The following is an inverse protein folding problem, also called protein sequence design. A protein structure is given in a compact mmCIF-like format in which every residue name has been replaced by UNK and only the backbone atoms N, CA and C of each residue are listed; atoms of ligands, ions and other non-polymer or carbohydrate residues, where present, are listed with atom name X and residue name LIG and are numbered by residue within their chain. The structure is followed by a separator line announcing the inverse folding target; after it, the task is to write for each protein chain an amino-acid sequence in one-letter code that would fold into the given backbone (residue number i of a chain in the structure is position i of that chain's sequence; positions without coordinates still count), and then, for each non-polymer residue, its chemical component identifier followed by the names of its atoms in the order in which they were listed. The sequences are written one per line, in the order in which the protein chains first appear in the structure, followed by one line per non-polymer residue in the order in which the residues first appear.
data_IF_999705238264
#
_entry.id   IF_999705238264
#
_cell.length_a   1.000
_cell.length_b   1.000
_cell.length_c   1.000
_cell.angle_alpha   90.00
_cell.angle_beta   90.00
_cell.angle_gamma   90.00
#
_symmetry.space_group_name_H-M   'P 1'
#
loop_
_entity.id
_entity.type
_entity.pdbx_description
1 polymer ?
#
# COMPACT_ATOMS: atom_id res chain seq x y z
N UNK A 1 0.34 -21.68 -4.21
CA UNK A 1 -0.01 -20.40 -2.81
C UNK A 1 1.06 -19.25 -4.08
N UNK A 2 -0.65 -18.32 -3.73
CA UNK A 2 -0.45 -16.57 -5.05
C UNK A 2 -0.04 -15.81 -3.95
N UNK A 3 0.29 -14.52 -4.71
CA UNK A 3 0.33 -13.37 -3.83
C UNK A 3 -1.27 -12.92 -3.23
N UNK A 4 -2.11 -13.13 -4.08
CA UNK A 4 -3.49 -12.92 -3.90
C UNK A 4 -3.55 -13.57 -2.74
N UNK A 5 -3.55 -15.15 -2.58
CA UNK A 5 -4.23 -16.09 -1.31
C UNK A 5 -3.58 -15.48 -0.12
N UNK A 6 -2.43 -15.02 -0.06
CA UNK A 6 -1.63 -14.37 1.30
C UNK A 6 -1.84 -13.56 1.71
N UNK A 7 -2.02 -12.10 0.55
CA UNK A 7 -2.70 -10.79 1.08
C UNK A 7 -3.99 -11.30 2.01
N UNK A 8 -5.26 -12.04 1.14
CA UNK A 8 -6.81 -12.21 1.90
C UNK A 8 -6.18 -12.83 2.93
N UNK A 9 -5.63 -13.91 3.10
CA UNK A 9 -5.12 -14.68 4.50
C UNK A 9 -4.34 -13.25 5.78
N UNK A 10 -4.01 -12.22 4.81
CA UNK A 10 -3.80 -11.13 5.87
C UNK A 10 -4.67 -10.63 6.59
N UNK A 11 -5.69 -10.69 5.99
CA UNK A 11 -6.94 -9.91 6.04
C UNK A 11 -7.56 -8.58 5.19
N UNK A 12 -6.80 -8.42 3.57
CA UNK A 12 -6.98 -7.71 2.53
C UNK A 12 -8.33 -8.49 1.64
N UNK A 13 -8.45 -7.26 1.59
CA UNK A 13 -10.15 -7.48 0.74
C UNK A 13 -9.65 -8.18 -0.47
N UNK A 14 -10.58 -8.99 -1.07
CA UNK A 14 -10.15 -9.72 -2.42
C UNK A 14 -9.60 -8.96 -3.49
N UNK A 15 -10.41 -7.83 -3.63
CA UNK A 15 -10.35 -6.54 -4.70
C UNK A 15 -9.11 -6.04 -4.36
N UNK A 16 -8.59 -5.43 -3.55
CA UNK A 16 -7.58 -4.53 -3.03
C UNK A 16 -6.37 -5.85 -3.18
N UNK A 17 -6.63 -7.11 -2.87
CA UNK A 17 -5.33 -7.86 -3.06
C UNK A 17 -5.14 -8.39 -4.37
N UNK A 18 -6.07 -8.74 -5.51
CA UNK A 18 -6.07 -8.27 -7.07
C UNK A 18 -5.54 -7.10 -7.75
N UNK A 19 -5.91 -6.21 -6.89
CA UNK A 19 -5.20 -4.78 -7.62
C UNK A 19 -3.71 -5.26 -7.38
N UNK A 20 -3.46 -5.17 -6.19
CA UNK A 20 -2.21 -5.62 -5.65
C UNK A 20 -1.09 -6.12 -6.46
N UNK A 21 -1.62 -7.77 -6.38
CA UNK A 21 -0.82 -8.42 -7.41
C UNK A 21 -0.34 -8.15 -9.03
N UNK A 22 -1.98 -7.28 -9.40
CA UNK A 22 -1.95 -6.82 -10.73
C UNK A 22 -1.01 -5.71 -11.17
N UNK A 23 -0.65 -5.14 -9.88
CA UNK A 23 0.06 -3.63 -9.62
C UNK A 23 1.67 -4.74 -10.13
N UNK A 24 2.17 -5.36 -8.93
CA UNK A 24 3.21 -6.24 -8.54
C UNK A 24 3.67 -7.10 -9.55
N UNK A 25 2.66 -7.50 -11.07
CA UNK A 25 3.04 -8.06 -12.07
C UNK A 25 3.64 -7.35 -13.03
N UNK A 26 4.62 -6.66 -13.10
CA UNK A 26 5.31 -5.66 -13.79
C UNK A 26 6.95 -6.11 -13.72
N UNK A 27 7.57 -6.07 -15.20
CA UNK A 27 8.99 -6.06 -15.65
C UNK A 27 10.07 -4.80 -15.16
N UNK A 28 9.50 -4.01 -14.99
CA UNK A 28 9.82 -2.59 -14.76
C UNK A 28 9.12 -1.28 -13.64
N UNK A 29 9.61 -0.79 -13.00
CA UNK A 29 9.05 0.32 -12.26
C UNK A 29 8.81 0.05 -10.74
N UNK A 30 8.14 1.40 -10.06
CA UNK A 30 8.40 1.04 -8.73
C UNK A 30 7.04 0.56 -7.86
N UNK A 31 7.08 -0.24 -7.08
CA UNK A 31 5.90 -0.14 -5.86
C UNK A 31 5.74 0.30 -4.58
N UNK A 32 5.59 1.41 -4.25
CA UNK A 32 6.03 1.93 -2.63
C UNK A 32 4.70 1.44 -1.60
N UNK A 33 5.13 1.02 -0.28
CA UNK A 33 4.11 0.51 0.60
C UNK A 33 4.04 1.77 1.74
N UNK A 34 3.19 1.75 2.00
CA UNK A 34 2.98 3.34 3.05
C UNK A 34 1.69 3.34 4.15
N UNK A 35 2.06 3.95 5.07
CA UNK A 35 0.95 4.12 6.12
C UNK A 35 1.59 3.84 7.11
N UNK A 36 0.78 4.43 8.49
CA UNK A 36 1.02 4.49 10.33
C UNK A 36 1.99 2.99 10.55
N UNK A 37 3.07 3.17 11.40
CA UNK A 37 3.50 2.44 12.09
C UNK A 37 3.10 0.94 12.37
N UNK A 38 3.61 -0.41 12.41
CA UNK A 38 2.83 -1.18 12.74
C UNK A 38 1.50 -2.05 11.92
N UNK A 39 1.27 -1.39 10.72
CA UNK A 39 0.29 -1.89 9.77
C UNK A 39 0.96 -3.05 8.49
N UNK A 40 2.15 -3.40 9.15
CA UNK A 40 2.92 -4.56 8.20
C UNK A 40 3.02 -3.82 6.74
N UNK A 41 3.77 -3.13 6.42
CA UNK A 41 4.38 -2.45 5.40
C UNK A 41 5.35 -3.52 5.40
N UNK A 42 6.11 -3.96 5.81
CA UNK A 42 7.63 -4.56 5.73
C UNK A 42 6.76 -6.64 5.19
N UNK A 43 5.99 -6.85 5.79
CA UNK A 43 5.02 -7.90 5.59
C UNK A 43 4.63 -7.52 4.48
N UNK A 44 3.90 -6.76 4.18
CA UNK A 44 3.53 -7.05 2.39
C UNK A 44 4.76 -6.49 1.50
N UNK A 45 5.56 -5.96 1.75
CA UNK A 45 6.31 -5.78 0.94
C UNK A 45 7.67 -7.33 0.38
N UNK A 46 7.40 -7.96 1.66
CA UNK A 46 8.07 -9.08 1.93
C UNK A 46 7.60 -10.50 0.96
N UNK A 47 5.99 -10.15 0.64
CA UNK A 47 5.45 -11.30 0.22
C UNK A 47 5.28 -10.67 -1.29
N UNK A 48 5.35 -9.40 -1.64
CA UNK A 48 5.51 -9.07 -2.82
C UNK A 48 6.34 -9.67 -3.53
N UNK A 49 8.07 -9.62 -3.11
CA UNK A 49 9.42 -9.69 -3.28
C UNK A 49 9.50 -11.41 -3.80
N UNK A 50 8.63 -12.05 -2.77
CA UNK A 50 8.72 -13.36 -2.85
C UNK A 50 7.71 -14.10 -3.73
N UNK A 51 7.18 -13.58 -3.88
CA UNK A 51 5.66 -13.83 -5.41
C UNK A 51 6.22 -13.34 -6.41
N UNK A 52 6.43 -12.15 -6.59
CA UNK A 52 6.66 -11.26 -8.07
C UNK A 52 7.74 -11.56 -8.42
N UNK A 53 9.13 -12.01 -7.58
CA UNK A 53 10.01 -11.49 -7.97
C UNK A 53 10.88 -10.09 -8.19
N UNK A 54 9.72 -9.31 -7.57
CA UNK A 54 9.95 -7.79 -7.51
C UNK A 54 11.28 -7.46 -6.71
N UNK A 55 12.40 -7.13 -6.72
CA UNK A 55 13.66 -6.79 -5.94
C UNK A 55 13.06 -5.65 -4.81
N UNK A 56 13.08 -6.37 -3.47
CA UNK A 56 12.93 -5.38 -2.29
C UNK A 56 13.82 -4.48 -1.99
N UNK A 57 13.35 -3.58 -1.94
CA UNK A 57 14.32 -2.56 -1.04
C UNK A 57 13.81 -1.94 0.21
N UNK A 58 15.12 -1.21 1.16
CA UNK A 58 14.66 -1.37 2.72
C UNK A 58 13.98 0.10 2.98
N UNK A 59 13.68 0.22 4.13
CA UNK A 59 12.85 1.55 4.17
C UNK A 59 13.61 2.97 4.06
N UNK A 60 13.28 3.68 2.64
CA UNK A 60 13.38 4.55 1.86
C UNK A 60 13.26 5.72 3.01
N UNK A 61 14.21 6.76 3.40
CA UNK A 61 14.33 7.76 3.98
C UNK A 61 14.88 8.88 3.91
N UNK A 62 15.90 9.08 2.72
CA UNK A 62 16.92 10.18 2.65
C UNK A 62 16.31 10.54 0.95
N UNK A 63 16.22 11.55 -0.04
CA UNK A 63 16.22 12.07 -1.13
C UNK A 63 17.36 11.26 -1.68
N UNK A 64 18.23 11.12 -1.74
CA UNK A 64 19.46 10.46 -2.51
C UNK A 64 18.86 9.08 -2.64
N UNK A 65 18.42 7.89 -1.26
CA UNK A 65 17.85 6.73 -1.79
C UNK A 65 17.10 6.69 -2.27
N UNK A 66 15.84 7.43 -2.03
CA UNK A 66 14.91 7.75 -3.58
C UNK A 66 15.06 7.77 -4.71
N UNK A 67 16.05 8.77 -4.95
CA UNK A 67 16.36 9.57 -6.22
C UNK A 67 17.38 8.15 -7.10
N UNK A 68 17.98 7.39 -6.58
CA UNK A 68 18.91 6.19 -6.90
C UNK A 68 17.56 5.04 -7.43
N UNK A 69 16.84 4.82 -6.26
CA UNK A 69 16.05 3.96 -6.06
C UNK A 69 14.78 3.98 -7.94
N UNK A 70 14.82 5.34 -7.63
CA UNK A 70 13.41 5.76 -8.75
C UNK A 70 14.26 5.12 -10.50
N UNK A 71 15.97 5.88 -10.17
CA UNK A 71 16.01 5.53 -11.98
C UNK A 71 16.87 3.91 -11.79
N UNK A 72 16.61 3.25 -10.91
CA UNK A 72 16.87 1.58 -11.00
C UNK A 72 15.64 1.28 -11.15
N UNK A 73 14.45 1.81 -10.60
CA UNK A 73 13.15 0.75 -11.26
C UNK A 73 12.88 1.36 -12.58
N UNK A 74 13.27 2.72 -13.38
CA UNK A 74 13.28 2.88 -15.13
C UNK A 74 13.32 1.74 -15.50
N UNK A 75 14.72 0.61 -14.81
CA UNK A 75 15.15 -0.68 -15.75
C UNK A 75 14.90 -2.14 -15.04
N UNK A 76 14.02 -1.58 -13.55
CA UNK A 76 13.72 -3.52 -12.83
C UNK A 76 12.73 -2.74 -11.96
N UNK A 77 11.92 -3.83 -11.65
CA UNK A 77 10.88 -3.86 -10.42
C UNK A 77 11.02 -4.10 -9.31
N UNK A 78 11.11 -2.79 -8.64
CA UNK A 78 11.47 -2.63 -7.25
C UNK A 78 10.04 -2.16 -6.50
N UNK A 79 10.09 -3.25 -4.99
CA UNK A 79 9.11 -2.69 -4.10
C UNK A 79 9.76 -2.32 -3.03
N UNK A 80 9.63 -0.78 -2.37
CA UNK A 80 9.84 -0.05 -1.17
C UNK A 80 8.75 0.00 -0.43
N UNK A 81 9.50 0.71 0.82
CA UNK A 81 8.91 0.92 2.18
C UNK A 81 8.57 2.33 2.82
N UNK A 82 7.95 3.06 2.65
CA UNK A 82 8.32 4.64 2.81
C UNK A 82 7.68 4.52 4.48
N UNK A 83 8.22 5.55 5.43
CA UNK A 83 7.57 5.80 6.81
C UNK A 83 7.31 6.54 7.13
N UNK A 84 5.60 7.30 6.38
CA UNK A 84 4.92 8.23 6.21
C UNK A 84 4.21 8.13 7.12
N UNK A 85 3.86 9.13 8.13
CA UNK A 85 2.86 8.88 9.44
C UNK A 85 1.49 9.17 8.65
N UNK A 86 1.29 9.77 7.29
CA UNK A 86 0.24 10.18 6.40
C UNK A 86 0.64 9.31 5.15
N UNK A 87 -0.50 8.55 4.92
CA UNK A 87 -0.18 8.02 3.53
C UNK A 87 -0.99 8.76 2.22
N UNK A 88 -1.76 10.03 2.65
CA UNK A 88 -1.77 10.73 1.91
C UNK A 88 -0.75 11.98 1.42
N UNK A 89 0.17 11.83 2.13
CA UNK A 89 1.29 12.52 1.72
C UNK A 89 2.86 12.19 0.98
N UNK A 90 2.69 11.37 0.54
CA UNK A 90 3.83 10.49 -0.03
C UNK A 90 3.99 11.49 -1.07
N UNK A 91 3.47 12.30 -2.20
CA UNK A 91 3.96 12.97 -3.90
C UNK A 91 4.13 14.63 -3.05
N UNK A 92 3.33 14.85 -1.97
CA UNK A 92 3.94 15.89 -1.19
C UNK A 92 4.99 15.93 -0.69
N UNK A 93 5.32 14.81 0.28
CA UNK A 93 6.71 14.93 1.25
C UNK A 93 7.79 14.95 -0.27
N UNK A 94 7.30 13.72 -1.19
CA UNK A 94 8.76 13.83 -2.58
C UNK A 94 8.77 15.18 -3.06
N UNK A 95 7.76 16.06 -2.89
CA UNK A 95 8.44 17.50 -3.50
C UNK A 95 8.77 18.19 -2.64
N UNK A 96 8.63 17.72 -1.10
CA UNK A 96 9.54 18.70 -0.25
C UNK A 96 10.61 18.25 -0.08
N UNK A 97 10.72 16.99 -0.58
CA UNK A 97 12.49 16.49 -0.94
C UNK A 97 12.66 17.13 -1.94
N UNK A 98 12.08 17.84 -2.67
CA UNK A 98 13.21 18.04 -3.77
C UNK A 98 13.40 16.96 -4.89
N UNK A 99 11.98 15.68 -4.96
CA UNK A 99 12.36 14.92 -5.84
C UNK A 99 11.74 15.22 -7.03
N UNK A 100 11.92 15.53 -8.61
CA UNK A 100 11.45 15.78 -9.65
C UNK A 100 10.41 14.63 -9.92
N UNK A 101 9.24 15.19 -10.51
CA UNK A 101 8.22 14.37 -10.78
C UNK A 101 8.73 13.73 -11.79
N UNK A 102 8.93 14.54 -13.10
CA UNK A 102 9.97 13.23 -14.34
C UNK A 102 10.36 12.05 -13.90
N UNK A 103 11.36 12.10 -12.77
CA UNK A 103 11.70 10.84 -12.14
C UNK A 103 11.09 9.89 -11.75
N UNK A 104 9.55 10.59 -11.15
CA UNK A 104 8.56 9.45 -10.32
C UNK A 104 7.74 9.19 -11.67
N UNK A 105 7.49 9.67 -12.72
CA UNK A 105 6.86 9.49 -13.87
C UNK A 105 7.79 8.35 -14.37
N UNK A 106 8.57 8.65 -14.65
CA UNK A 106 9.55 7.65 -15.64
C UNK A 106 9.92 6.03 -14.92
N UNK A 107 9.76 6.39 -13.41
CA UNK A 107 9.77 5.04 -12.68
C UNK A 107 8.67 4.52 -12.62
N UNK A 108 7.27 4.89 -12.86
CA UNK A 108 6.16 4.40 -13.01
C UNK A 108 5.80 4.06 -11.83
N UNK A 109 5.74 4.59 -10.66
CA UNK A 109 6.00 4.78 -9.48
C UNK A 109 4.08 4.41 -8.87
N UNK A 110 3.75 3.47 -8.41
CA UNK A 110 2.12 3.10 -7.77
C UNK A 110 2.63 3.12 -6.24
N UNK A 111 1.30 3.88 -5.53
CA UNK A 111 1.83 3.46 -4.21
C UNK A 111 0.57 2.33 -3.59
N UNK A 112 0.70 2.19 -2.23
CA UNK A 112 0.13 0.95 -1.74
C UNK A 112 0.04 1.47 -0.71
N UNK A 113 -1.12 2.40 -0.03
CA UNK A 113 -1.68 2.89 1.23
C UNK A 113 -1.85 1.29 1.85
N UNK A 114 -1.88 1.22 3.49
CA UNK A 114 -2.05 0.34 3.69
C UNK A 114 -2.38 1.01 5.36
N UNK A 115 -3.91 0.36 5.90
CA UNK A 115 -3.95 0.99 7.26
C UNK A 115 -4.66 -0.54 7.91
N UNK A 116 -4.41 -0.50 9.20
CA UNK A 116 -5.07 -1.83 10.36
C UNK A 116 -6.46 -1.11 10.65
N UNK A 117 -7.20 -1.95 10.62
CA UNK A 117 -8.50 -1.71 11.41
C UNK A 117 -8.61 -3.34 12.63
N UNK A 118 -8.75 -2.34 13.68
CA UNK A 118 -9.31 -3.71 14.81
C UNK A 118 -10.93 -4.09 14.81
N UNK A 119 -11.10 -5.08 14.75
CA UNK A 119 -12.14 -6.34 14.48
C UNK A 119 -13.37 -5.75 15.48
N UNK A 120 -14.55 -5.90 14.41
CA UNK A 120 -15.60 -5.83 15.70
C UNK A 120 -15.80 -6.46 16.79
N UNK A 121 -15.92 -6.61 18.35
CA UNK A 121 -16.24 -7.38 19.06
C UNK A 121 -17.10 -8.40 18.62
N UNK A 122 -18.18 -8.12 18.45
CA UNK A 122 -19.23 -9.65 17.86
C UNK A 122 -18.08 -10.15 16.37
N UNK A 123 -17.22 -9.80 15.78
CA UNK A 123 -17.00 -10.93 15.15
C UNK A 123 -15.59 -11.80 15.32
N UNK A 124 -15.82 -12.73 15.58
CA UNK A 124 -14.90 -13.87 16.01
C UNK A 124 -13.80 -14.14 15.08
N UNK A 125 -12.85 -13.30 14.47
CA UNK A 125 -11.91 -13.33 13.50
C UNK A 125 -10.41 -13.52 14.87
N UNK A 126 -9.53 -14.26 14.27
CA UNK A 126 -8.42 -14.43 14.92
C UNK A 126 -7.23 -13.08 14.40
N UNK A 127 -7.29 -12.32 13.71
CA UNK A 127 -6.62 -10.79 13.27
C UNK A 127 -7.29 -9.86 13.04
N UNK A 128 -6.93 -8.58 13.41
CA UNK A 128 -7.54 -7.01 12.78
C UNK A 128 -7.12 -7.66 11.04
N UNK A 129 -7.92 -6.16 10.25
CA UNK A 129 -8.26 -6.69 9.12
C UNK A 129 -7.18 -5.39 8.83
N UNK A 130 -6.80 -5.90 7.41
CA UNK A 130 -5.74 -5.19 6.87
C UNK A 130 -6.89 -4.50 5.27
N UNK A 131 -6.96 -3.16 5.30
CA UNK A 131 -7.14 -2.51 3.86
C UNK A 131 -6.10 -1.75 3.03
N UNK A 132 -5.99 -2.07 1.99
CA UNK A 132 -4.84 -1.63 1.28
C UNK A 132 -5.66 -1.27 0.09
N UNK A 133 -4.96 0.74 -0.13
CA UNK A 133 -5.48 1.35 -1.37
C UNK A 133 -3.91 1.30 -2.15
N UNK A 134 -4.58 0.70 -3.66
CA UNK A 134 -3.43 1.13 -4.55
C UNK A 134 -4.15 1.99 -5.37
N UNK A 135 -3.18 2.83 -5.76
CA UNK A 135 -2.80 4.04 -6.11
C UNK A 135 -2.18 3.73 -7.92
N UNK A 136 -2.78 4.04 -8.81
CA UNK A 136 -2.03 3.81 -10.10
C UNK A 136 -0.79 4.72 -10.84
N UNK A 137 -0.21 5.07 -11.46
CA UNK A 137 0.73 6.07 -11.80
C UNK A 137 -0.05 7.57 -12.04
N UNK A 138 -1.09 7.53 -11.84
CA UNK A 138 -2.11 8.70 -12.54
C UNK A 138 -2.62 8.87 -11.06
N UNK A 139 -2.00 8.57 -9.81
CA UNK A 139 -2.92 8.47 -8.52
C UNK A 139 -4.62 8.09 -8.37
N UNK A 140 -5.01 7.32 -9.69
CA UNK A 140 -6.14 7.22 -9.96
C UNK A 140 -6.26 5.10 -8.69
N UNK A 141 -7.58 5.24 -7.95
CA UNK A 141 -7.52 3.75 -7.26
C UNK A 141 -7.87 2.98 -8.69
N UNK A 142 -7.22 1.37 -8.11
CA UNK A 142 -7.43 0.61 -8.81
C UNK A 142 -8.17 -0.59 -8.33
N UNK A 143 -9.11 -0.73 -7.63
CA UNK A 143 -10.02 -1.14 -6.85
C UNK A 143 -11.18 -0.59 -6.20
N UNK A 144 -10.45 0.24 -5.01
CA UNK A 144 -11.49 1.33 -4.50
C UNK A 144 -10.64 1.95 -3.23
N UNK A 145 -11.40 3.02 -3.05
CA UNK A 145 -10.64 3.58 -1.75
C UNK A 145 -10.65 3.14 -0.23
N UNK A 146 -9.71 3.69 0.43
CA UNK A 146 -9.77 3.10 1.82
C UNK A 146 -11.07 2.94 2.53
N UNK A 147 -11.57 4.25 2.37
CA UNK A 147 -12.77 4.84 2.71
C UNK A 147 -14.08 3.78 2.66
N UNK A 148 -13.87 3.54 1.01
CA UNK A 148 -14.79 2.61 0.52
C UNK A 148 -14.78 1.49 1.13
N UNK A 149 -13.59 0.93 1.21
CA UNK A 149 -13.27 -0.63 1.83
C UNK A 149 -13.89 -0.73 3.46
N UNK A 150 -13.53 0.54 3.87
CA UNK A 150 -14.01 0.53 5.76
C UNK A 150 -15.39 0.38 5.09
N UNK A 151 -16.32 1.77 4.45
CA UNK A 151 -17.87 1.46 4.23
C UNK A 151 -18.39 0.00 4.74
N UNK A 152 -17.56 -0.37 3.55
CA UNK A 152 -18.48 -2.11 3.49
C UNK A 152 -18.03 -2.73 4.87
N UNK A 153 -16.94 -2.85 4.87
CA UNK A 153 -16.71 -3.40 6.82
C UNK A 153 -17.22 -3.08 7.73
N UNK A 154 -18.01 -1.99 7.94
CA UNK A 154 -18.70 -1.54 8.74
C UNK A 154 -20.05 -1.39 8.49
N UNK A 155 -20.52 -1.45 7.29
CA UNK A 155 -22.24 -2.30 6.93
C UNK A 155 -22.21 -3.78 7.27
N UNK A 156 -21.17 -4.64 6.61
CA UNK A 156 -20.88 -5.90 7.28
C UNK A 156 -20.68 -6.43 8.93
N UNK A 157 -20.88 -5.07 10.11
CA UNK A 157 -20.48 -5.71 11.08
C UNK A 157 -19.37 -6.22 11.55
N UNK A 158 -18.30 -6.15 10.14
CA UNK A 158 -17.05 -6.84 10.80
C UNK A 158 -15.64 -5.27 11.54
N UNK A 159 -16.72 -4.16 11.37
CA UNK A 159 -15.85 -3.22 11.66
C UNK A 159 -16.48 -2.51 12.64
N UNK A 160 -15.90 -1.40 13.72
CA UNK A 160 -17.09 -0.75 14.01
C UNK A 160 -16.87 0.56 13.68
N UNK A 161 -17.91 1.90 13.32
CA UNK A 161 -18.11 3.01 12.21
C UNK A 161 -16.75 3.66 13.47
N UNK A 162 -17.09 3.90 15.05
CA UNK A 162 -15.79 4.44 15.54
C UNK A 162 -14.50 4.55 15.25
N UNK A 163 -14.05 2.74 15.23
CA UNK A 163 -12.67 2.49 14.66
C UNK A 163 -12.60 2.80 13.20
N UNK A 164 -13.23 2.66 12.32
CA UNK A 164 -13.34 3.15 10.95
C UNK A 164 -12.87 4.52 10.77
N UNK A 165 -13.47 5.65 11.65
CA UNK A 165 -13.43 7.04 11.80
C UNK A 165 -12.20 7.23 12.46
N UNK A 166 -11.32 6.46 13.07
CA UNK A 166 -10.16 7.06 13.82
C UNK A 166 -8.99 6.54 12.96
N UNK A 167 -9.13 5.55 12.01
CA UNK A 167 -8.24 5.07 10.94
C UNK A 167 -7.70 4.69 9.88
N UNK A 168 -9.08 5.13 9.71
CA UNK A 168 -9.11 5.47 8.31
C UNK A 168 -9.48 6.97 7.34
N UNK A 169 -8.75 7.53 7.11
CA UNK A 169 -8.94 9.07 6.60
C UNK A 169 -9.78 9.39 5.89
N UNK A 170 -10.49 10.34 5.61
CA UNK A 170 -11.47 10.74 4.70
C UNK A 170 -12.87 9.75 4.74
N UNK A 171 -12.93 8.82 5.83
CA UNK A 171 -13.99 8.10 6.47
C UNK A 171 -15.12 8.85 7.19
N UNK A 172 -16.20 9.73 6.29
CA UNK A 172 -17.12 10.39 7.08
C UNK A 172 -18.17 9.65 6.73
#
# INVERSE_FOLDING_TARGET
MTLHEELTNLGVMPEAATALQSAAARRAGMLIICGPAGVGKTTVAELVERYTGMRRLGDLRTQEEIVEVLRLAEGEAVVGVVRSGESFGLSSRWRDMDIPNELVERASVMTVTLRRLPKAPAFNATKDLLLAEVLGTDHAPLAGSLAEQAKTLVSAGLVTDEAARFHVPGYE
#
